data_IF_597909949107
#
_entry.id   IF_597909949107
#
_cell.length_a   1.000
_cell.length_b   1.000
_cell.length_c   1.000
_cell.angle_alpha   90.00
_cell.angle_beta   90.00
_cell.angle_gamma   90.00
#
_symmetry.space_group_name_H-M   'P 1'
#
loop_
_entity.id
_entity.type
_entity.pdbx_description
1 polymer ?
#
# COMPACT_ATOMS: atom_id res chain seq x y z
N UNK A 1 12.94 -7.36 18.95
CA UNK A 1 12.14 -7.06 19.32
C UNK A 1 10.72 -6.72 19.10
N UNK A 2 11.06 -5.20 18.12
CA UNK A 2 9.56 -4.78 18.04
C UNK A 2 8.86 -5.85 17.31
N UNK A 3 9.29 -6.55 16.15
CA UNK A 3 8.20 -7.25 15.17
C UNK A 3 7.22 -8.29 16.00
N UNK A 4 7.77 -8.77 16.72
CA UNK A 4 6.48 -10.32 17.38
C UNK A 4 5.85 -9.43 18.35
N UNK A 5 6.61 -8.62 19.06
CA UNK A 5 5.36 -7.59 19.73
C UNK A 5 4.32 -6.72 19.00
N UNK A 6 4.44 -6.71 18.02
CA UNK A 6 3.38 -5.46 16.97
C UNK A 6 2.23 -6.42 16.32
N UNK A 7 2.48 -7.90 16.29
CA UNK A 7 2.14 -9.15 15.95
C UNK A 7 1.45 -9.45 16.88
N UNK A 8 1.93 -10.11 17.95
CA UNK A 8 1.05 -10.53 19.23
C UNK A 8 -0.18 -9.43 19.67
N UNK A 9 0.15 -8.08 20.13
CA UNK A 9 -0.80 -7.22 20.13
C UNK A 9 -1.78 -6.79 19.38
N UNK A 10 -1.20 -7.10 17.88
CA UNK A 10 -2.67 -6.77 16.84
C UNK A 10 -3.27 -8.11 16.89
N UNK A 11 -2.37 -8.93 16.86
CA UNK A 11 -3.68 -10.47 16.89
C UNK A 11 -4.06 -10.56 18.55
N UNK A 12 -3.63 -10.09 19.22
CA UNK A 12 -4.75 -9.95 20.69
C UNK A 12 -5.73 -9.18 21.07
N UNK A 13 -6.09 -8.07 20.28
CA UNK A 13 -6.79 -7.16 19.74
C UNK A 13 -7.92 -7.73 18.75
N UNK A 14 -7.28 -8.70 17.53
CA UNK A 14 -7.98 -9.30 16.48
C UNK A 14 -8.73 -10.49 17.51
N UNK A 15 -8.63 -11.12 18.02
CA UNK A 15 -8.75 -12.32 18.96
C UNK A 15 -9.98 -11.79 19.70
N UNK A 16 -9.32 -10.64 20.54
CA UNK A 16 -11.33 -9.97 21.71
C UNK A 16 -12.39 -9.38 20.60
N UNK A 17 -11.75 -8.95 19.28
CA UNK A 17 -12.53 -8.45 18.42
C UNK A 17 -13.68 -10.04 18.13
N UNK A 18 -13.29 -10.91 17.37
CA UNK A 18 -13.74 -12.12 17.25
C UNK A 18 -14.60 -13.09 18.09
N UNK A 19 -13.87 -13.25 19.45
CA UNK A 19 -14.57 -13.84 21.03
C UNK A 19 -15.48 -13.16 21.20
N UNK A 20 -15.43 -11.56 21.15
CA UNK A 20 -16.69 -10.85 21.68
C UNK A 20 -18.09 -10.07 20.35
N UNK A 21 -17.75 -11.24 18.83
CA UNK A 21 -18.64 -11.06 18.03
C UNK A 21 -20.05 -11.70 18.97
N UNK A 22 -20.96 -11.48 18.53
CA UNK A 22 -22.53 -11.81 18.71
C UNK A 22 -22.86 -13.22 17.86
N UNK A 23 -22.10 -12.92 16.39
CA UNK A 23 -22.33 -13.78 15.18
C UNK A 23 -21.69 -15.15 15.05
N UNK A 24 -21.45 -15.71 16.39
CA UNK A 24 -20.79 -16.99 16.55
C UNK A 24 -21.58 -18.07 15.80
N UNK A 25 -22.64 -17.74 15.61
CA UNK A 25 -23.85 -18.95 15.08
C UNK A 25 -24.41 -18.75 13.97
N UNK A 26 -23.70 -17.59 13.13
CA UNK A 26 -23.67 -17.26 11.85
C UNK A 26 -23.34 -18.01 11.00
N UNK A 27 -23.84 -18.75 9.89
CA UNK A 27 -22.77 -19.63 8.55
C UNK A 27 -21.95 -18.40 8.16
N UNK A 28 -20.90 -18.80 7.74
CA UNK A 28 -20.14 -17.92 7.34
C UNK A 28 -18.77 -17.47 8.49
N UNK A 29 -19.54 -17.67 9.88
CA UNK A 29 -18.36 -16.89 10.63
C UNK A 29 -16.81 -17.42 10.89
N UNK A 30 -16.84 -18.44 11.16
CA UNK A 30 -15.56 -19.11 11.07
C UNK A 30 -14.65 -18.58 9.73
N UNK A 31 -15.03 -18.12 8.59
CA UNK A 31 -14.17 -17.86 7.79
C UNK A 31 -14.24 -16.17 7.85
N UNK A 32 -14.97 -15.62 8.45
CA UNK A 32 -14.83 -13.80 8.79
C UNK A 32 -13.56 -13.91 9.96
N UNK A 33 -13.85 -15.14 10.53
CA UNK A 33 -12.93 -15.20 12.35
C UNK A 33 -11.53 -16.18 11.81
N UNK A 34 -11.43 -16.30 11.14
CA UNK A 34 -10.10 -16.34 10.36
C UNK A 34 -9.34 -15.46 9.33
N UNK A 35 -10.38 -14.90 8.55
CA UNK A 35 -9.72 -13.32 7.65
C UNK A 35 -9.33 -12.07 8.84
N UNK A 36 -10.44 -11.95 9.64
CA UNK A 36 -10.12 -11.13 10.90
C UNK A 36 -9.16 -11.36 11.82
N UNK A 37 -8.46 -12.75 12.36
CA UNK A 37 -7.13 -12.96 12.87
C UNK A 37 -6.02 -12.63 12.02
N UNK A 38 -6.60 -12.87 10.41
CA UNK A 38 -5.00 -12.95 9.74
C UNK A 38 -5.12 -11.66 8.90
N UNK A 39 -6.01 -10.57 8.89
CA UNK A 39 -5.80 -9.35 9.17
C UNK A 39 -5.25 -8.69 10.11
N UNK A 40 -5.53 -9.06 11.37
CA UNK A 40 -4.93 -8.44 12.35
C UNK A 40 -3.57 -8.73 12.74
N UNK A 41 -3.05 -9.93 12.51
CA UNK A 41 -1.58 -10.85 12.17
C UNK A 41 -0.79 -9.79 11.05
N UNK A 42 -1.63 -9.69 9.93
CA UNK A 42 -1.05 -8.95 9.15
C UNK A 42 -0.71 -7.45 9.27
N UNK A 43 -1.85 -6.67 9.56
CA UNK A 43 -1.42 -5.63 10.25
C UNK A 43 -0.12 -5.06 10.92
N UNK A 44 -0.01 -5.74 12.29
CA UNK A 44 1.22 -6.09 12.99
C UNK A 44 2.39 -6.15 12.25
N UNK A 45 2.40 -7.50 11.43
CA UNK A 45 3.85 -7.54 10.39
C UNK A 45 3.70 -6.36 9.30
N UNK A 46 3.05 -6.11 9.44
CA UNK A 46 2.88 -4.45 8.06
C UNK A 46 3.82 -3.82 9.04
N UNK A 47 3.27 -3.06 9.97
CA UNK A 47 3.52 -2.29 10.68
C UNK A 47 4.97 -2.40 11.18
N UNK A 48 5.03 -3.35 11.92
CA UNK A 48 6.58 -4.10 12.07
C UNK A 48 7.44 -3.49 11.07
N UNK A 49 7.62 -4.14 10.05
CA UNK A 49 8.04 -3.75 9.01
C UNK A 49 8.05 -2.52 8.31
N UNK A 50 7.01 -1.75 8.17
CA UNK A 50 7.17 -0.34 8.13
C UNK A 50 8.28 0.44 8.82
N UNK A 51 8.16 0.60 9.92
CA UNK A 51 9.06 0.65 11.23
C UNK A 51 10.82 0.29 10.77
N UNK A 52 10.66 -0.83 10.49
CA UNK A 52 12.22 -1.42 10.03
C UNK A 52 13.18 -0.69 8.93
N UNK A 53 11.15 -0.38 7.36
CA UNK A 53 12.23 0.46 6.29
C UNK A 53 12.00 1.47 6.77
N UNK A 54 11.89 2.28 7.68
CA UNK A 54 12.08 3.93 7.80
C UNK A 54 13.08 4.19 9.05
N UNK A 55 13.82 3.30 9.33
CA UNK A 55 14.54 3.09 9.84
C UNK A 55 15.86 3.03 9.24
N UNK A 56 15.41 1.75 8.25
CA UNK A 56 16.67 1.62 7.30
C UNK A 56 16.40 3.05 5.97
N UNK A 57 16.07 3.27 5.93
CA UNK A 57 15.36 4.83 5.05
C UNK A 57 15.98 6.08 5.69
N UNK A 58 16.00 6.06 7.85
CA UNK A 58 16.56 7.53 8.20
C UNK A 58 18.13 7.01 8.01
N UNK A 59 18.76 6.36 7.90
CA UNK A 59 19.73 5.58 7.78
C UNK A 59 20.46 6.18 6.71
N UNK A 60 19.85 6.20 5.59
CA UNK A 60 20.35 6.72 4.00
C UNK A 60 20.05 8.39 4.17
N UNK A 61 18.94 8.80 4.48
CA UNK A 61 18.75 9.93 4.52
C UNK A 61 17.84 10.31 5.94
N UNK A 62 18.33 11.62 6.20
CA UNK A 62 17.69 11.60 7.52
C UNK A 62 16.79 12.62 7.23
N UNK A 63 15.65 11.80 7.58
CA UNK A 63 14.55 12.47 7.08
C UNK A 63 13.77 12.87 9.09
N UNK A 64 13.52 13.93 8.66
CA UNK A 64 12.46 14.50 10.33
C UNK A 64 11.63 14.45 9.88
N UNK A 65 11.35 13.28 10.92
CA UNK A 65 9.29 13.19 11.14
C UNK A 65 8.08 14.29 11.08
N UNK A 66 8.41 15.79 11.76
CA UNK A 66 7.53 16.49 11.50
C UNK A 66 7.79 16.65 10.21
N UNK A 67 8.53 16.65 9.31
CA UNK A 67 8.25 16.80 8.24
C UNK A 67 7.18 15.61 7.52
N UNK A 68 7.27 14.78 7.66
CA UNK A 68 6.81 13.90 7.14
C UNK A 68 4.71 13.58 7.56
N UNK A 69 4.79 14.41 8.80
CA UNK A 69 3.78 14.56 9.92
C UNK A 69 2.46 14.92 8.72
N UNK A 70 3.06 16.00 7.88
CA UNK A 70 1.44 16.82 7.22
C UNK A 70 1.40 16.06 6.07
N UNK A 71 1.60 15.48 5.29
CA UNK A 71 1.58 14.16 4.12
C UNK A 71 0.60 13.41 4.97
N UNK A 72 0.84 12.80 6.12
CA UNK A 72 0.32 11.24 6.63
C UNK A 72 -0.99 11.72 7.70
N UNK A 73 -1.06 13.53 7.87
CA UNK A 73 -2.14 14.01 8.56
C UNK A 73 -3.27 14.20 7.69
N UNK A 74 -2.92 14.34 6.18
CA UNK A 74 -3.78 14.67 4.80
C UNK A 74 -3.98 13.23 4.72
N UNK A 75 -3.55 12.61 4.48
CA UNK A 75 -3.91 10.89 3.96
C UNK A 75 -4.69 10.29 5.33
N UNK A 76 -4.35 10.54 6.28
CA UNK A 76 -5.38 10.16 7.93
C UNK A 76 -6.75 10.96 7.33
N UNK A 77 -6.60 12.28 7.38
CA UNK A 77 -7.90 12.78 7.04
C UNK A 77 -8.17 12.28 5.62
N UNK A 78 -8.00 12.27 4.95
CA UNK A 78 -9.21 11.61 3.09
C UNK A 78 -9.36 10.40 3.55
N UNK A 79 -8.71 9.43 4.70
CA UNK A 79 -9.02 8.17 5.36
C UNK A 79 -10.30 8.38 5.95
N UNK A 80 -10.67 9.01 6.96
CA UNK A 80 -11.37 10.09 7.91
C UNK A 80 -12.80 10.06 6.83
N UNK A 81 -12.50 11.01 5.86
CA UNK A 81 -13.35 11.31 5.24
C UNK A 81 -14.05 10.32 4.19
N UNK A 82 -13.64 9.28 4.00
CA UNK A 82 -13.99 8.77 2.96
C UNK A 82 -14.70 7.38 4.24
N UNK A 83 -14.65 7.07 5.18
CA UNK A 83 -15.48 6.75 6.02
C UNK A 83 -16.05 7.40 6.47
N UNK A 84 -16.63 8.59 6.79
CA UNK A 84 -17.59 9.24 6.94
C UNK A 84 -18.81 9.25 5.83
N UNK A 85 -18.15 9.68 4.54
CA UNK A 85 -19.04 9.32 3.72
C UNK A 85 -19.30 7.69 3.27
N UNK A 86 -18.79 7.05 3.45
CA UNK A 86 -19.40 5.45 3.43
C UNK A 86 -20.88 4.96 4.17
N UNK A 87 -20.42 6.00 5.61
CA UNK A 87 -21.62 5.83 6.78
C UNK A 87 -23.01 6.52 6.35
N UNK A 88 -23.02 7.70 5.59
CA UNK A 88 -23.47 8.69 4.81
C UNK A 88 -24.65 8.54 3.75
N UNK A 89 -23.87 7.63 3.10
CA UNK A 89 -24.31 6.56 1.80
C UNK A 89 -24.74 5.42 2.08
N UNK A 90 -24.53 4.79 3.35
CA UNK A 90 -25.28 3.63 3.70
C UNK A 90 -25.56 3.50 5.21
N UNK A 91 -27.26 4.54 5.44
CA UNK A 91 -26.95 4.73 6.83
C UNK A 91 -28.28 3.12 7.05
N UNK A 92 -28.44 2.16 6.44
CA UNK A 92 -28.87 1.24 6.85
C UNK A 92 -27.48 0.40 7.44
N UNK A 93 -26.71 0.43 6.90
CA UNK A 93 -25.08 0.08 7.46
C UNK A 93 -24.87 0.40 8.64
N UNK A 94 -25.44 -0.07 9.91
CA UNK A 94 -24.90 0.15 11.42
C UNK A 94 -23.28 -1.09 10.63
N UNK A 95 -22.93 -0.44 10.29
CA UNK A 95 -21.28 -1.31 10.27
C UNK A 95 -20.96 -1.48 11.98
N UNK A 96 -21.73 -2.53 12.73
CA UNK A 96 -20.98 -3.06 14.09
C UNK A 96 -19.40 -2.51 14.25
N UNK A 97 -19.33 -1.81 15.72
CA UNK A 97 -18.21 -1.37 15.70
C UNK A 97 -17.13 -2.49 15.66
N UNK A 98 -17.31 -3.54 15.76
CA UNK A 98 -16.28 -4.26 14.98
C UNK A 98 -15.79 -4.58 13.42
N UNK A 99 -16.30 -3.51 12.69
CA UNK A 99 -15.87 -3.96 11.30
C UNK A 99 -15.35 -1.97 11.77
N UNK A 100 -15.42 -1.38 12.27
CA UNK A 100 -14.93 -0.40 12.25
C UNK A 100 -13.31 -0.89 13.28
N UNK A 101 -13.53 -1.38 14.54
CA UNK A 101 -12.55 -2.28 14.58
C UNK A 101 -11.30 -2.41 14.00
N UNK A 102 -11.73 -3.57 12.80
CA UNK A 102 -10.89 -4.29 11.29
C UNK A 102 -10.34 -3.04 11.09
N UNK A 103 -10.77 -1.64 10.79
CA UNK A 103 -10.48 -0.98 9.58
C UNK A 103 -9.35 -0.40 10.15
N UNK A 104 -9.84 0.13 11.35
CA UNK A 104 -9.04 0.59 12.48
C UNK A 104 -7.78 0.02 12.52
N UNK A 105 -7.72 -0.98 12.62
CA UNK A 105 -6.04 -1.98 13.07
C UNK A 105 -5.74 -2.05 11.78
N UNK A 106 -6.36 -2.33 10.66
CA UNK A 106 -6.06 -2.45 9.40
C UNK A 106 -5.22 -0.75 9.04
N UNK A 107 -6.13 0.54 9.30
CA UNK A 107 -4.96 1.98 8.98
C UNK A 107 -4.22 2.04 9.97
N UNK A 108 -4.17 1.39 11.25
CA UNK A 108 -3.22 1.66 11.75
C UNK A 108 -1.50 0.42 11.76
N UNK A 109 -1.58 -0.48 10.77
CA UNK A 109 -0.73 -1.33 10.22
C UNK A 109 0.04 -0.85 9.12
N UNK A 110 -1.32 0.46 8.63
CA UNK A 110 -0.47 1.20 7.36
C UNK A 110 0.23 2.16 7.67
N UNK A 111 0.28 3.24 8.58
CA UNK A 111 0.44 4.07 9.07
C UNK A 111 2.05 4.20 9.11
N UNK A 112 3.02 3.30 9.49
CA UNK A 112 4.52 3.52 9.13
C UNK A 112 5.43 2.93 7.61
N UNK A 113 4.16 2.56 7.08
CA UNK A 113 4.67 2.36 5.41
C UNK A 113 4.16 3.33 4.95
N UNK A 114 3.00 4.52 5.30
CA UNK A 114 2.84 5.65 3.93
C UNK A 114 3.84 6.60 4.62
N UNK A 115 4.04 6.52 5.93
CA UNK A 115 5.46 7.35 6.09
C UNK A 115 6.36 7.31 5.64
N UNK A 116 6.92 5.70 5.74
CA UNK A 116 7.82 5.83 5.30
C UNK A 116 7.84 5.65 3.46
N UNK A 117 7.28 5.51 2.57
CA UNK A 117 6.38 6.51 1.38
C UNK A 117 7.00 7.65 1.19
N UNK A 118 6.24 8.76 1.89
CA UNK A 118 6.08 10.00 2.17
C UNK A 118 7.57 10.29 2.41
N UNK A 119 8.56 9.97 3.58
CA UNK A 119 9.78 10.03 3.51
C UNK A 119 10.61 9.70 2.38
N UNK A 120 10.40 8.73 1.43
CA UNK A 120 10.98 8.23 0.26
C UNK A 120 11.11 9.28 -0.85
N UNK A 121 9.39 9.69 -0.89
CA UNK A 121 9.24 11.02 -1.70
C UNK A 121 10.08 12.23 -1.34
N UNK A 122 10.10 12.37 -0.06
CA UNK A 122 11.23 13.79 0.01
C UNK A 122 12.85 13.55 0.06
N UNK A 123 13.08 12.10 0.36
CA UNK A 123 14.11 12.06 0.07
C UNK A 123 14.87 11.65 -0.96
N UNK A 124 14.22 11.59 -1.83
CA UNK A 124 14.09 11.51 -3.76
C UNK A 124 14.75 12.81 -4.50
N UNK A 125 14.14 13.85 -3.91
CA UNK A 125 14.45 15.18 -4.16
C UNK A 125 16.10 16.13 -3.57
N UNK A 126 16.35 15.19 -2.33
CA UNK A 126 17.20 15.77 -2.19
C UNK A 126 18.67 15.09 -1.56
N UNK A 127 19.12 14.24 -2.43
CA UNK A 127 20.03 12.85 -2.47
C UNK A 127 21.48 13.53 -2.75
N UNK A 128 22.07 13.43 -1.66
CA UNK A 128 23.19 14.07 -1.56
C UNK A 128 24.56 13.17 -1.97
N UNK A 129 25.84 13.79 -2.25
CA UNK A 129 27.05 12.93 -2.95
C UNK A 129 26.80 12.85 -4.11
N UNK A 130 28.29 11.88 -4.34
CA UNK A 130 28.41 11.87 -5.79
C UNK A 130 27.29 10.48 -7.02
N UNK A 131 27.72 11.05 -8.28
CA UNK A 131 26.84 10.37 -8.81
C UNK A 131 25.85 9.04 -8.56
N UNK A 132 27.02 7.84 -8.32
CA UNK A 132 27.09 6.67 -8.49
C UNK A 132 26.55 6.09 -6.56
N UNK A 133 26.55 7.05 -5.90
CA UNK A 133 25.56 7.16 -4.67
C UNK A 133 24.51 7.83 -4.96
N UNK A 134 24.19 8.50 -5.76
CA UNK A 134 22.84 8.41 -5.73
C UNK A 134 22.05 7.50 -7.12
N UNK A 135 22.55 7.19 -7.90
CA UNK A 135 21.95 5.75 -8.57
C UNK A 135 21.86 4.89 -7.16
N UNK A 136 22.63 4.63 -6.40
CA UNK A 136 22.55 3.49 -5.61
C UNK A 136 21.35 3.90 -4.24
N UNK A 137 21.08 4.53 -4.52
CA UNK A 137 19.90 5.42 -3.34
C UNK A 137 18.77 5.60 -4.22
N UNK A 138 18.49 5.87 -5.24
CA UNK A 138 17.78 5.48 -6.38
C UNK A 138 16.74 4.17 -6.31
N UNK A 139 18.18 3.26 -6.63
CA UNK A 139 17.70 1.98 -6.49
C UNK A 139 17.24 1.36 -5.37
N UNK A 140 17.71 1.72 -4.32
CA UNK A 140 17.49 1.33 -2.66
C UNK A 140 16.00 1.70 -2.85
N UNK A 141 15.62 3.38 -3.18
CA UNK A 141 14.14 4.06 -2.46
C UNK A 141 13.38 2.65 -3.27
N UNK A 142 13.36 2.58 -4.86
CA UNK A 142 12.53 1.91 -5.90
C UNK A 142 12.53 0.56 -5.12
N UNK A 143 13.25 -0.44 -4.93
CA UNK A 143 13.09 -1.67 -4.20
C UNK A 143 12.58 -1.43 -2.92
N UNK A 144 12.67 -0.25 -1.98
CA UNK A 144 12.10 -0.10 -1.08
C UNK A 144 10.41 0.23 -1.07
N UNK A 145 10.31 0.83 -1.77
CA UNK A 145 9.16 1.41 -2.14
C UNK A 145 7.93 0.22 -2.73
N UNK A 146 8.35 -0.72 -3.47
CA UNK A 146 8.43 -1.98 -4.66
C UNK A 146 7.66 -2.51 -3.42
N UNK A 147 8.78 -2.97 -2.56
CA UNK A 147 8.68 -4.10 -1.19
C UNK A 147 7.21 -3.82 -0.47
N UNK A 148 7.23 -2.19 0.44
CA UNK A 148 6.23 -1.33 1.11
C UNK A 148 4.63 -1.44 0.11
N UNK A 149 4.92 -1.70 -1.39
CA UNK A 149 3.64 -1.79 -1.82
C UNK A 149 2.63 -2.78 -1.88
N UNK A 150 3.27 -3.64 -2.00
CA UNK A 150 3.18 -5.32 -1.70
C UNK A 150 2.23 -5.24 -0.95
N UNK A 151 3.15 -5.25 0.05
CA UNK A 151 2.74 -5.59 2.07
C UNK A 151 1.43 -4.68 1.94
N UNK A 152 1.51 -3.43 1.57
CA UNK A 152 -0.36 -2.80 2.19
C UNK A 152 -1.15 -3.33 0.89
N UNK A 153 -0.55 -3.52 -0.34
CA UNK A 153 -1.82 -4.16 -1.07
C UNK A 153 -2.65 -5.19 -0.35
N UNK A 154 -1.91 -6.08 0.41
CA UNK A 154 -2.14 -8.01 0.96
C UNK A 154 -2.78 -7.24 2.15
N UNK A 155 -2.51 -6.05 2.71
CA UNK A 155 -3.31 -5.49 3.67
C UNK A 155 -5.02 -5.56 3.39
N UNK A 156 -4.84 -4.35 2.14
CA UNK A 156 -6.27 -3.88 1.78
C UNK A 156 -6.84 -5.16 1.17
N UNK A 157 -6.28 -6.09 0.57
CA UNK A 157 -6.65 -7.32 -0.04
C UNK A 157 -7.59 -8.38 1.10
N UNK A 158 -6.66 -8.47 2.31
CA UNK A 158 -7.28 -8.51 3.57
C UNK A 158 -8.49 -8.38 4.37
N UNK A 159 -8.34 -6.87 4.82
CA UNK A 159 -9.40 -6.13 4.52
C UNK A 159 -10.75 -6.43 4.14
N UNK A 160 -10.18 -6.02 2.38
CA UNK A 160 -11.84 -6.36 1.69
C UNK A 160 -12.47 -7.96 1.79
N UNK A 161 -11.91 -8.67 1.69
CA UNK A 161 -12.02 -10.10 2.42
C UNK A 161 -13.24 -10.24 3.70
N UNK A 162 -11.91 -9.64 4.30
CA UNK A 162 -12.46 -9.94 5.73
C UNK A 162 -13.78 -9.10 6.03
N UNK A 163 -13.98 -8.21 5.53
CA UNK A 163 -15.21 -7.15 5.58
C UNK A 163 -16.47 -7.72 4.47
N UNK A 164 -15.93 -8.41 3.30
CA UNK A 164 -16.76 -9.13 2.36
C UNK A 164 -17.67 -10.26 3.18
N UNK A 165 -16.62 -11.29 3.38
CA UNK A 165 -17.06 -12.34 4.52
C UNK A 165 -17.75 -12.15 5.95
N UNK A 166 -18.50 -10.85 6.47
CA UNK A 166 -18.72 -10.51 7.33
C UNK A 166 -20.18 -10.85 7.63
N UNK A 167 -20.87 -11.88 8.91
CA UNK A 167 -21.83 -12.47 8.77
C UNK A 167 -23.47 -11.27 9.47
N UNK A 168 -22.51 -9.56 9.16
CA UNK A 168 -23.73 -9.19 9.26
C UNK A 168 -24.65 -8.46 8.16
N UNK A 169 -25.81 -8.52 8.31
CA UNK A 169 -26.77 -7.79 7.05
C UNK A 169 -26.46 -7.07 6.12
N UNK A 170 -24.88 -6.61 5.70
CA UNK A 170 -25.03 -5.24 4.90
C UNK A 170 -25.20 -6.37 3.46
N UNK A 171 -25.28 -5.30 2.61
CA UNK A 171 -25.36 -5.57 1.05
C UNK A 171 -23.37 -5.54 0.69
N UNK A 172 -22.88 -6.79 0.61
CA UNK A 172 -21.63 -7.29 0.94
C UNK A 172 -20.86 -6.63 -0.38
N UNK A 173 -21.70 -6.27 -1.52
CA UNK A 173 -21.21 -6.06 -2.65
C UNK A 173 -20.86 -4.56 -2.56
N UNK A 174 -21.61 -3.47 -2.34
CA UNK A 174 -21.49 -2.28 -1.54
C UNK A 174 -19.95 -1.67 -0.60
N UNK A 175 -19.57 -2.87 0.56
CA UNK A 175 -18.85 -2.60 0.97
C UNK A 175 -17.66 -3.05 0.62
N UNK A 176 -17.62 -4.29 -0.31
CA UNK A 176 -16.61 -4.73 -0.81
C UNK A 176 -15.98 -3.43 -1.78
N UNK A 177 -16.92 -2.76 -2.70
CA UNK A 177 -16.63 -2.07 -3.49
C UNK A 177 -16.24 -0.21 -2.77
N UNK A 178 -17.11 -0.01 -1.70
CA UNK A 178 -16.57 1.05 -1.15
C UNK A 178 -15.14 1.08 -0.25
N UNK A 179 -14.69 -0.34 0.30
CA UNK A 179 -13.54 -0.48 1.20
C UNK A 179 -12.33 -0.95 0.47
N UNK A 180 -12.75 -1.84 -0.83
CA UNK A 180 -11.74 -2.38 -1.80
C UNK A 180 -11.63 -0.73 -2.42
N UNK A 181 -12.10 -0.30 -2.79
CA UNK A 181 -11.73 0.91 -3.46
C UNK A 181 -11.26 2.44 -2.74
N UNK A 182 -11.45 2.36 -1.45
CA UNK A 182 -11.03 3.44 -0.62
C UNK A 182 -9.71 2.98 -0.32
N UNK A 183 -9.50 1.30 0.20
CA UNK A 183 -8.23 1.68 0.58
C UNK A 183 -7.22 1.43 -0.54
N UNK A 184 -7.41 1.11 -2.45
CA UNK A 184 -7.02 1.15 -3.29
C UNK A 184 -6.39 2.64 -3.81
N UNK A 185 -7.59 3.81 -3.62
CA UNK A 185 -7.27 4.83 -3.72
C UNK A 185 -6.32 5.47 -2.91
N UNK A 186 -6.66 5.51 -1.03
CA UNK A 186 -5.29 5.98 -0.01
C UNK A 186 -4.27 5.29 -0.42
N UNK A 187 -3.83 3.48 -1.16
CA UNK A 187 -2.63 3.18 -1.52
C UNK A 187 -2.28 3.94 -2.61
N UNK A 188 -3.15 4.62 -3.89
CA UNK A 188 -2.76 5.13 -5.41
C UNK A 188 -1.85 6.30 -4.71
N UNK A 189 -2.67 7.34 -3.51
CA UNK A 189 -2.11 8.65 -3.07
C UNK A 189 -1.23 8.67 -2.43
N UNK A 190 -0.90 7.60 -1.67
CA UNK A 190 0.85 7.45 -0.77
C UNK A 190 1.81 6.96 -1.73
N UNK A 191 1.49 6.27 -2.51
CA UNK A 191 2.65 5.70 -3.79
C UNK A 191 2.64 6.25 -4.95
N UNK A 192 1.92 7.33 -5.34
CA UNK A 192 1.81 7.48 -6.31
C UNK A 192 2.52 9.18 -6.74
N UNK A 193 2.82 9.84 -5.49
CA UNK A 193 3.66 10.79 -5.39
C UNK A 193 4.98 10.44 -5.26
N UNK A 194 5.54 9.50 -4.30
CA UNK A 194 6.23 8.58 -3.78
C UNK A 194 7.26 8.52 -5.14
N UNK A 195 6.43 7.53 -6.00
CA UNK A 195 6.95 7.03 -7.57
C UNK A 195 7.16 8.16 -8.70
N UNK A 196 6.37 9.60 -8.30
CA UNK A 196 6.66 10.57 -9.36
C UNK A 196 7.73 11.25 -9.04
N UNK A 197 8.13 10.95 -7.69
CA UNK A 197 9.54 11.63 -6.65
C UNK A 197 10.58 11.05 -7.43
N UNK A 198 10.85 9.79 -7.45
CA UNK A 198 11.60 8.76 -7.78
C UNK A 198 12.14 8.77 -9.17
N UNK A 199 10.76 8.92 -10.06
CA UNK A 199 10.65 9.23 -11.70
C UNK A 199 11.43 10.49 -12.14
N UNK A 200 11.44 11.56 -11.52
CA UNK A 200 11.79 12.86 -11.54
C UNK A 200 13.23 13.15 -11.17
N UNK A 201 13.89 12.46 -10.02
CA UNK A 201 14.69 12.73 -9.48
C UNK A 201 15.92 11.25 -10.67
N UNK A 202 15.33 10.08 -10.66
CA UNK A 202 16.24 9.84 -11.91
C UNK A 202 16.46 10.23 -13.61
N UNK A 203 15.17 11.30 -13.78
CA UNK A 203 15.72 12.01 -14.65
C UNK A 203 16.44 12.57 -14.70
N UNK A 204 16.19 13.87 -13.48
CA UNK A 204 17.55 14.66 -13.48
C UNK A 204 18.91 14.49 -13.59
N UNK A 205 18.88 12.77 -12.68
CA UNK A 205 20.40 12.32 -12.52
C UNK A 205 20.51 11.97 -14.28
N UNK A 206 19.98 11.28 -14.78
CA UNK A 206 20.23 10.71 -16.06
C UNK A 206 20.67 12.65 -17.25
N UNK A 207 20.02 13.41 -16.70
CA UNK A 207 20.53 14.82 -17.39
C UNK A 207 21.86 15.50 -16.73
N UNK A 208 22.22 15.12 -15.61
CA UNK A 208 23.56 15.65 -15.17
C UNK A 208 24.51 14.41 -15.57
N UNK A 209 24.35 13.47 -16.09
CA UNK A 209 25.19 12.40 -16.14
C UNK A 209 25.42 12.63 -17.68
N UNK A 210 24.48 12.42 -18.33
CA UNK A 210 24.66 12.10 -19.78
C UNK A 210 23.91 13.58 -20.79
N UNK A 211 24.21 14.67 -20.74
CA UNK A 211 23.85 15.59 -21.15
C UNK A 211 23.88 15.90 -22.78
N UNK A 212 22.66 15.57 -23.47
CA UNK A 212 22.46 15.41 -24.98
C UNK A 212 22.63 16.68 -25.61
N UNK A 213 22.28 17.78 -24.83
CA UNK A 213 22.39 19.31 -25.16
C UNK A 213 24.03 19.64 -25.41
N UNK A 214 25.08 19.43 -24.62
CA UNK A 214 25.75 19.63 -25.27
C UNK A 214 26.73 18.70 -26.38
N UNK A 215 26.23 18.14 -27.51
CA UNK A 215 26.54 17.06 -28.48
C UNK A 215 26.15 17.89 -29.80
N UNK A 216 27.27 18.11 -30.59
CA UNK A 216 27.43 18.64 -31.64
C UNK A 216 27.29 18.23 -32.78
N UNK A 217 27.77 16.76 -32.62
CA UNK A 217 27.78 15.39 -33.68
C UNK A 217 26.88 14.76 -33.30
N UNK A 218 26.21 14.47 -34.80
CA UNK A 218 25.29 12.95 -35.12
C UNK A 218 25.76 11.61 -34.28
N UNK A 219 27.18 11.40 -34.39
CA UNK A 219 27.74 9.75 -34.03
C UNK A 219 27.62 10.34 -32.30
N UNK A 220 28.35 11.34 -31.63
CA UNK A 220 28.11 11.95 -29.79
C UNK A 220 26.99 11.50 -29.65
N UNK A 221 25.89 12.34 -30.31
CA UNK A 221 24.46 12.19 -29.91
C UNK A 221 24.37 11.03 -30.00
N UNK A 222 24.63 9.78 -30.77
CA UNK A 222 23.36 8.50 -30.43
C UNK A 222 24.35 7.84 -29.70
N UNK A 223 25.38 8.04 -30.10
CA UNK A 223 26.63 7.30 -28.73
C UNK A 223 25.84 7.73 -27.18
N UNK A 224 26.13 8.76 -26.94
CA UNK A 224 24.88 9.32 -25.27
C UNK A 224 23.72 9.17 -25.75
N UNK A 225 22.95 9.07 -26.44
CA UNK A 225 21.04 8.61 -26.30
C UNK A 225 21.36 6.83 -26.27
N UNK A 226 22.02 5.97 -26.34
CA UNK A 226 22.36 5.02 -26.08
C UNK A 226 22.88 4.35 -24.45
N UNK A 227 23.01 5.71 -24.39
CA UNK A 227 24.24 5.28 -22.63
C UNK A 227 23.05 5.84 -21.61
N UNK A 228 22.20 7.30 -21.87
CA UNK A 228 21.53 7.51 -21.16
C UNK A 228 19.98 6.42 -21.30
N UNK A 229 19.73 5.77 -22.32
CA UNK A 229 18.64 4.38 -22.67
C UNK A 229 19.28 3.10 -21.69
N UNK A 230 20.37 2.71 -21.16
CA UNK A 230 21.05 2.32 -20.48
C UNK A 230 20.89 2.56 -18.93
N UNK A 231 21.15 3.85 -19.07
CA UNK A 231 21.16 4.23 -17.52
C UNK A 231 19.76 4.67 -16.97
N UNK A 232 18.78 5.27 -18.00
CA UNK A 232 17.17 5.03 -17.60
C UNK A 232 16.51 3.38 -17.44
N UNK A 233 17.03 2.88 -18.10
CA UNK A 233 16.83 1.02 -18.07
C UNK A 233 17.24 0.61 -16.81
N UNK A 234 18.59 0.92 -16.19
CA UNK A 234 19.20 0.62 -15.06
C UNK A 234 18.37 1.06 -13.82
N UNK A 235 17.90 2.51 -14.28
CA UNK A 235 17.58 3.21 -12.79
C UNK A 235 15.61 2.74 -13.04
N UNK A 236 15.24 1.99 -13.79
CA UNK A 236 14.31 1.97 -14.14
C UNK A 236 13.13 3.10 -14.51
N UNK A 237 13.82 4.10 -14.58
CA UNK A 237 12.45 5.15 -15.40
C UNK A 237 11.36 4.84 -16.20
N UNK A 238 11.66 4.15 -16.69
CA UNK A 238 10.68 3.83 -18.22
C UNK A 238 9.24 2.79 -17.87
N UNK A 239 9.40 2.33 -16.46
CA UNK A 239 8.60 1.66 -16.17
C UNK A 239 7.79 1.89 -15.81
N UNK A 240 6.34 0.72 -16.90
CA UNK A 240 5.11 1.51 -16.71
C UNK A 240 4.51 1.23 -15.36
N UNK A 241 3.45 2.28 -15.38
CA UNK A 241 2.53 1.70 -14.15
C UNK A 241 2.04 0.74 -14.13
N UNK A 242 1.05 0.59 -15.60
CA UNK A 242 0.95 -0.89 -15.52
C UNK A 242 1.06 -2.42 -15.28
N UNK A 243 2.67 -2.29 -15.10
CA UNK A 243 3.35 -3.68 -15.30
C UNK A 243 3.56 -3.73 -13.75
N UNK A 244 3.54 -2.55 -12.80
CA UNK A 244 3.97 -2.74 -11.71
C UNK A 244 3.11 -3.31 -10.81
N UNK A 245 1.23 -2.60 -11.61
CA UNK A 245 0.35 -3.00 -11.09
C UNK A 245 -0.28 -4.44 -11.76
N UNK A 246 0.10 -4.71 -12.66
CA UNK A 246 -0.27 -5.97 -13.30
C UNK A 246 0.53 -7.01 -12.19
N UNK A 247 1.83 -7.09 -11.81
CA UNK A 247 2.87 -7.39 -10.64
C UNK A 247 1.87 -8.01 -9.64
N UNK A 248 0.72 -6.41 -9.00
CA UNK A 248 0.11 -6.62 -8.12
C UNK A 248 -1.09 -7.43 -8.34
N UNK A 249 -1.48 -7.45 -9.30
CA UNK A 249 -2.47 -8.33 -10.17
C UNK A 249 -2.48 -9.66 -10.08
N UNK A 250 -1.50 -10.36 -9.80
CA UNK A 250 -0.48 -11.38 -10.05
C UNK A 250 -1.38 -12.22 -8.55
N UNK A 251 -1.07 -10.49 -7.75
CA UNK A 251 -1.24 -10.73 -6.07
C UNK A 251 -2.79 -10.78 -5.59
N UNK A 252 -2.96 -9.52 -6.46
CA UNK A 252 -4.87 -9.60 -6.14
C UNK A 252 -5.70 -10.89 -7.41
N UNK A 253 -5.34 -11.44 -8.18
CA UNK A 253 -6.09 -12.73 -9.30
C UNK A 253 -6.66 -13.77 -7.95
N UNK A 254 -6.09 -13.75 -6.42
CA UNK A 254 -6.62 -14.96 -5.69
C UNK A 254 -7.99 -14.17 -5.14
N UNK A 255 -7.80 -12.73 -5.10
CA UNK A 255 -9.05 -11.92 -4.53
C UNK A 255 -9.61 -11.50 -5.79
N UNK A 256 -9.55 -11.37 -7.21
CA UNK A 256 -10.67 -11.26 -8.65
C UNK A 256 -11.14 -12.58 -7.85
N UNK A 257 -10.70 -13.74 -8.39
CA UNK A 257 -10.88 -15.12 -8.32
C UNK A 257 -12.19 -15.66 -7.13
N UNK A 258 -11.42 -14.46 -5.69
CA UNK A 258 -12.77 -15.07 -4.46
C UNK A 258 -13.77 -14.20 -4.71
N UNK A 259 -13.62 -12.60 -4.98
CA UNK A 259 -15.06 -11.51 -5.17
C UNK A 259 -15.82 -12.52 -6.62
N UNK A 260 -15.48 -12.65 -7.66
CA UNK A 260 -15.85 -13.10 -8.75
C UNK A 260 -16.45 -14.51 -8.08
N UNK A 261 -15.99 -15.37 -7.64
CA UNK A 261 -16.76 -16.64 -6.82
C UNK A 261 -17.85 -15.87 -5.83
N UNK A 262 -17.73 -15.12 -4.89
CA UNK A 262 -18.92 -14.09 -4.63
C UNK A 262 -19.87 -13.63 -5.57
N UNK A 263 -19.56 -13.18 -6.70
CA UNK A 263 -20.54 -12.35 -7.85
C UNK A 263 -21.12 -13.66 -8.77
N UNK A 264 -20.30 -14.92 -8.77
CA UNK A 264 -21.50 -16.15 -9.39
C UNK A 264 -22.77 -16.28 -8.34
N UNK A 265 -24.34 -16.42 -8.88
CA UNK A 265 -25.30 -16.23 -8.43
C UNK A 265 -25.04 -17.92 -8.03
N UNK A 266 -25.30 -18.27 -6.87
CA UNK A 266 -25.93 -19.37 -5.56
C UNK A 266 -26.16 -20.25 -6.93
N UNK A 267 -26.32 -21.50 -7.89
CA UNK A 267 -26.98 -22.22 -8.07
C UNK A 267 -27.69 -22.69 -7.43
N UNK A 268 -29.04 -22.43 -7.72
CA UNK A 268 -30.50 -23.08 -6.90
C UNK A 268 -30.24 -24.36 -6.84
N UNK A 269 -29.94 -25.10 -5.34
CA UNK A 269 -30.17 -26.30 -5.72
C UNK A 269 -31.51 -26.45 -5.61
N UNK A 270 -32.27 -27.49 -6.10
CA UNK A 270 -33.84 -27.82 -5.87
C UNK A 270 -33.93 -28.55 -4.48
N UNK A 271 -34.83 -27.37 -3.94
CA UNK A 271 -35.81 -28.31 -2.70
C UNK A 271 -37.17 -27.33 -2.43
#
# INVERSE_FOLDING_TARGET
MLRPVAVVTALALGSAIVLTSAYKAAAGWEVWAALALALSAASGAVFAHGVQRWRELAAVCPVRVREVARPLGALVLVALLLVVLALIVSPGTRAGWRGWGLSVIACLGALPVTMTMSGIRRSAGALDGGPGARVAALIAFRRLLRRLLGAVGSLVALATLALGASPAPLSSRGIILIFGGTGSLLVALAYGPARAALREAGHRLCDELVPLRDADDAATVLGRAEERMKLEQVLEVDHNLMTDLQTGLVILGPLLSSAAAAFLPGSAGPG
#
